data_IF_318764137672
#
_entry.id   IF_318764137672
#
_cell.length_a   1.000
_cell.length_b   1.000
_cell.length_c   1.000
_cell.angle_alpha   90.00
_cell.angle_beta   90.00
_cell.angle_gamma   90.00
#
_symmetry.space_group_name_H-M   'P 1'
#
loop_
_entity.id
_entity.type
_entity.pdbx_description
1 polymer ?
#
# COMPACT_ATOMS: atom_id res chain seq x y z
N UNK A 1 -2.75 22.48 -43.42
CA UNK A 1 -2.96 22.63 -42.03
C UNK A 1 -2.37 21.81 -41.05
N UNK A 2 -2.05 22.37 -40.01
CA UNK A 2 -0.98 21.40 -39.03
C UNK A 2 -2.30 21.72 -38.07
N UNK A 3 -2.79 20.41 -37.36
CA UNK A 3 -3.44 20.89 -36.03
C UNK A 3 -2.84 19.88 -34.90
N UNK A 4 -2.49 21.32 -34.28
CA UNK A 4 -2.02 21.10 -32.95
C UNK A 4 -3.22 20.70 -31.84
N UNK A 5 -3.09 18.88 -31.61
CA UNK A 5 -3.67 18.47 -30.49
C UNK A 5 -3.22 17.75 -29.18
N UNK A 6 -3.80 18.71 -28.24
CA UNK A 6 -2.92 18.12 -26.40
C UNK A 6 -3.77 17.04 -26.08
N UNK A 7 -3.02 16.06 -26.01
CA UNK A 7 -3.42 14.49 -25.00
C UNK A 7 -3.87 14.85 -23.92
N UNK A 8 -4.73 14.66 -22.93
CA UNK A 8 -5.27 14.35 -21.71
C UNK A 8 -3.80 13.38 -20.97
N UNK A 9 -2.96 14.02 -19.75
CA UNK A 9 -2.48 12.96 -19.17
C UNK A 9 -2.71 11.87 -19.20
N UNK A 10 -3.73 11.29 -18.95
CA UNK A 10 -4.06 9.77 -18.92
C UNK A 10 -4.15 8.65 -19.77
N UNK A 11 -4.12 9.61 -21.37
CA UNK A 11 -3.59 9.00 -22.45
C UNK A 11 -2.29 9.24 -22.82
N UNK A 12 -1.42 10.07 -22.44
CA UNK A 12 -0.23 10.36 -22.47
C UNK A 12 1.12 9.42 -22.33
N UNK A 13 0.36 7.62 -22.13
CA UNK A 13 1.27 6.41 -22.66
C UNK A 13 1.34 5.55 -23.93
N UNK A 14 2.98 5.58 -23.30
CA UNK A 14 3.64 4.77 -25.10
C UNK A 14 2.23 4.07 -25.14
N UNK A 15 1.62 3.11 -24.66
CA UNK A 15 0.79 1.44 -25.24
C UNK A 15 -0.40 2.83 -25.93
N UNK A 16 -1.51 3.38 -24.70
CA UNK A 16 -2.33 4.13 -25.67
C UNK A 16 -1.84 5.61 -26.57
N UNK A 17 -0.39 6.06 -26.79
CA UNK A 17 -0.27 6.67 -27.73
C UNK A 17 -0.07 5.95 -28.98
N UNK A 18 0.34 4.77 -28.80
CA UNK A 18 0.39 3.52 -29.91
C UNK A 18 -0.92 3.27 -30.65
N UNK A 19 -1.88 3.09 -29.77
CA UNK A 19 -3.51 2.83 -30.04
C UNK A 19 -3.83 3.81 -30.97
N UNK A 20 -3.82 5.37 -30.25
CA UNK A 20 -4.36 6.46 -30.83
C UNK A 20 -3.46 6.98 -32.23
N UNK A 21 -2.21 6.89 -32.22
CA UNK A 21 -1.14 6.49 -33.62
C UNK A 21 -1.86 5.85 -34.93
N UNK A 22 -2.23 4.83 -34.42
CA UNK A 22 -3.30 3.32 -35.50
C UNK A 22 -4.47 3.89 -35.54
N UNK A 23 -5.55 4.36 -34.85
CA UNK A 23 -6.71 4.95 -34.81
C UNK A 23 -6.95 6.08 -35.96
N UNK A 24 -5.53 6.57 -35.45
CA UNK A 24 -5.68 8.17 -36.51
C UNK A 24 -5.08 7.86 -37.90
N UNK A 25 -4.28 6.78 -38.34
CA UNK A 25 -3.82 6.81 -39.33
C UNK A 25 -4.83 5.66 -40.51
N UNK A 26 -5.91 5.43 -39.90
CA UNK A 26 -6.63 5.12 -40.38
C UNK A 26 -7.52 5.96 -41.34
N UNK A 27 -7.70 7.29 -40.86
CA UNK A 27 -8.12 8.28 -41.73
C UNK A 27 -6.99 8.68 -42.71
N UNK A 28 -7.42 8.56 -44.05
CA UNK A 28 -6.67 8.58 -45.13
C UNK A 28 -6.15 10.13 -45.82
N UNK A 29 -6.28 11.16 -44.61
CA UNK A 29 -5.98 12.61 -44.90
C UNK A 29 -5.33 13.10 -43.43
N UNK A 30 -4.75 12.19 -42.67
CA UNK A 30 -3.65 12.56 -41.95
C UNK A 30 -2.11 11.92 -42.46
N UNK A 31 -1.31 12.86 -42.71
CA UNK A 31 0.44 12.28 -43.77
C UNK A 31 0.98 12.02 -42.79
N UNK A 32 1.02 12.62 -41.24
CA UNK A 32 2.48 12.34 -40.29
C UNK A 32 1.85 12.75 -38.89
N UNK A 33 1.67 11.90 -37.87
CA UNK A 33 1.62 11.99 -36.72
C UNK A 33 3.23 11.96 -36.05
N UNK A 34 3.65 13.37 -36.05
CA UNK A 34 4.85 13.64 -35.57
C UNK A 34 4.96 14.08 -34.11
N UNK A 35 5.29 13.12 -33.06
CA UNK A 35 5.46 12.86 -31.73
C UNK A 35 6.70 13.06 -31.37
N UNK A 36 7.30 13.12 -30.07
CA UNK A 36 8.69 13.07 -29.89
C UNK A 36 8.74 11.68 -28.84
N UNK A 37 8.69 10.63 -30.12
CA UNK A 37 9.12 8.63 -29.50
C UNK A 37 9.88 9.12 -28.21
N UNK A 38 11.51 9.19 -29.00
CA UNK A 38 12.25 9.13 -27.70
C UNK A 38 12.27 9.22 -26.16
N UNK A 39 11.84 10.84 -25.75
CA UNK A 39 11.60 11.11 -24.17
C UNK A 39 10.52 10.62 -23.44
N UNK A 40 9.23 10.45 -24.31
CA UNK A 40 8.26 9.69 -23.73
C UNK A 40 8.30 8.33 -22.95
N UNK A 41 9.14 7.29 -23.81
CA UNK A 41 9.65 5.60 -23.69
C UNK A 41 10.22 6.28 -23.01
N UNK A 42 11.86 7.16 -22.62
CA UNK A 42 12.91 6.94 -21.54
C UNK A 42 12.29 7.15 -20.40
N UNK A 43 11.33 8.18 -20.60
CA UNK A 43 10.68 8.66 -18.83
C UNK A 43 9.63 7.71 -18.26
N UNK A 44 8.83 7.09 -19.00
CA UNK A 44 8.30 5.90 -18.96
C UNK A 44 8.85 4.45 -18.36
N UNK A 45 9.90 4.03 -19.14
CA UNK A 45 10.39 2.86 -18.80
C UNK A 45 11.58 3.31 -17.51
N UNK A 46 12.10 4.13 -17.23
CA UNK A 46 12.84 4.39 -15.78
C UNK A 46 11.80 4.71 -14.96
N UNK A 47 10.63 5.20 -15.15
CA UNK A 47 9.75 5.27 -14.06
C UNK A 47 8.72 3.92 -13.94
N UNK A 48 8.74 2.88 -14.81
CA UNK A 48 8.64 1.35 -14.67
C UNK A 48 9.65 0.34 -13.55
N UNK A 49 10.84 1.01 -13.88
CA UNK A 49 12.07 0.36 -13.41
C UNK A 49 11.86 1.04 -11.85
N UNK A 50 11.79 1.99 -11.53
CA UNK A 50 12.30 2.87 -10.53
C UNK A 50 11.11 2.26 -9.36
N UNK A 51 9.43 2.10 -10.05
CA UNK A 51 8.72 1.23 -9.32
C UNK A 51 8.40 -0.06 -9.18
N UNK A 52 9.40 -0.63 -9.83
CA UNK A 52 9.88 -1.93 -9.61
C UNK A 52 10.27 -2.59 -8.59
N UNK A 53 11.76 -1.32 -8.43
CA UNK A 53 12.56 -1.49 -7.33
C UNK A 53 12.06 -1.16 -6.03
N UNK A 54 10.77 -0.27 -5.88
CA UNK A 54 10.04 0.53 -5.07
C UNK A 54 9.58 -0.74 -4.62
N UNK A 55 8.64 -1.57 -5.13
CA UNK A 55 7.81 -2.53 -4.84
C UNK A 55 8.58 -3.86 -4.28
N UNK A 56 9.80 -4.32 -4.76
CA UNK A 56 10.45 -5.36 -3.98
C UNK A 56 10.88 -5.12 -2.56
N UNK A 57 11.15 -3.53 -2.71
CA UNK A 57 11.71 -2.89 -1.05
C UNK A 57 10.26 -3.24 -0.60
N UNK A 58 9.38 -2.26 -0.83
CA UNK A 58 7.87 -2.26 -0.14
C UNK A 58 7.60 -3.93 0.71
N UNK A 59 7.97 -5.14 -0.46
CA UNK A 59 7.54 -6.21 -0.07
C UNK A 59 8.54 -6.93 1.06
N UNK A 60 9.68 -6.67 1.10
CA UNK A 60 10.96 -6.68 2.09
C UNK A 60 10.59 -6.12 3.10
N UNK A 61 10.43 -4.71 3.28
CA UNK A 61 9.51 -4.45 4.71
C UNK A 61 8.81 -4.67 4.93
N UNK A 62 7.52 -5.65 4.44
CA UNK A 62 6.03 -6.24 4.70
C UNK A 62 6.99 -7.51 5.13
N UNK A 63 7.68 -8.40 4.53
CA UNK A 63 7.95 -9.54 5.43
C UNK A 63 8.66 -9.31 6.63
N UNK A 64 9.97 -8.45 6.97
CA UNK A 64 10.17 -8.39 8.19
C UNK A 64 9.02 -7.77 9.25
N UNK A 65 8.21 -6.89 8.83
CA UNK A 65 7.12 -6.51 9.65
C UNK A 65 6.20 -8.04 9.91
N UNK A 66 6.14 -8.62 9.36
CA UNK A 66 5.41 -9.93 9.76
C UNK A 66 6.00 -10.68 10.78
N UNK A 67 7.57 -10.92 10.33
CA UNK A 67 8.54 -11.22 11.01
C UNK A 67 8.26 -10.85 13.01
N UNK A 68 8.69 -9.44 12.69
CA UNK A 68 8.85 -8.98 13.94
C UNK A 68 7.35 -8.84 14.69
N UNK A 69 6.02 -8.70 14.01
CA UNK A 69 4.65 -9.21 14.93
C UNK A 69 4.47 -10.64 15.19
N UNK A 70 5.18 -11.74 14.35
CA UNK A 70 5.21 -12.63 14.53
C UNK A 70 5.76 -13.09 16.16
N UNK A 71 6.92 -12.79 16.60
CA UNK A 71 8.10 -12.17 17.98
C UNK A 71 7.35 -11.72 18.70
N UNK A 72 6.65 -10.64 18.28
CA UNK A 72 5.94 -9.77 19.28
C UNK A 72 4.87 -10.44 19.86
N UNK A 73 3.79 -11.41 19.17
CA UNK A 73 2.88 -12.16 19.24
C UNK A 73 3.43 -13.25 20.41
N UNK A 74 4.43 -14.04 20.06
CA UNK A 74 4.42 -14.64 20.65
C UNK A 74 5.47 -14.49 22.37
N UNK A 75 6.36 -13.16 22.38
CA UNK A 75 6.40 -12.94 23.55
C UNK A 75 5.04 -12.45 24.68
N UNK A 76 4.03 -11.98 24.06
CA UNK A 76 2.83 -11.48 24.62
C UNK A 76 1.91 -12.39 25.23
N UNK A 77 2.12 -14.10 24.11
CA UNK A 77 1.30 -14.79 24.66
C UNK A 77 2.01 -15.81 25.71
N UNK A 78 3.17 -15.44 25.50
CA UNK A 78 4.20 -16.05 26.63
C UNK A 78 4.18 -15.45 27.92
N UNK A 79 3.99 -14.30 28.08
CA UNK A 79 4.02 -13.32 28.95
C UNK A 79 2.34 -13.54 29.83
N UNK A 80 1.35 -13.36 29.09
CA UNK A 80 -0.28 -13.71 29.00
C UNK A 80 -0.60 -15.04 29.50
N UNK A 81 0.08 -16.58 29.39
CA UNK A 81 -0.05 -18.06 29.58
C UNK A 81 -0.91 -18.32 30.75
N UNK A 82 -0.80 -17.72 31.90
CA UNK A 82 -1.41 -17.55 32.98
C UNK A 82 -2.89 -17.20 33.03
N UNK A 83 -3.36 -16.04 32.04
CA UNK A 83 -4.67 -15.68 32.00
C UNK A 83 -5.25 -16.41 30.96
N UNK A 84 -4.62 -16.78 29.54
CA UNK A 84 -4.98 -17.91 28.91
C UNK A 84 -5.03 -19.40 29.12
N UNK A 85 -4.42 -19.78 30.22
CA UNK A 85 -4.79 -21.04 30.62
C UNK A 85 -5.85 -20.75 31.60
N UNK A 86 -5.95 -19.90 32.21
CA UNK A 86 -7.52 -19.90 32.93
C UNK A 86 -8.54 -19.55 32.31
N UNK A 87 -9.11 -19.16 30.87
CA UNK A 87 -9.58 -18.82 30.20
C UNK A 87 -9.68 -20.13 29.26
N UNK A 88 -8.93 -21.42 29.33
CA UNK A 88 -9.22 -22.43 28.33
C UNK A 88 -10.11 -23.33 29.89
N UNK A 89 -9.56 -22.94 31.04
CA UNK A 89 -10.72 -23.95 32.13
C UNK A 89 -11.61 -23.69 32.09
N UNK A 90 -12.31 -22.32 31.82
CA UNK A 90 -14.04 -21.96 31.55
C UNK A 90 -14.15 -22.18 30.42
N UNK A 91 -13.84 -23.03 29.36
CA UNK A 91 -14.10 -22.96 27.92
C UNK A 91 -14.24 -21.75 26.93
N UNK A 92 -13.90 -20.91 27.35
CA UNK A 92 -13.57 -19.82 26.47
C UNK A 92 -12.94 -20.37 24.85
N UNK A 93 -13.63 -20.04 23.88
CA UNK A 93 -13.48 -20.02 22.60
C UNK A 93 -12.32 -19.14 22.10
N UNK A 94 -11.61 -20.40 20.90
CA UNK A 94 -10.35 -19.66 20.28
C UNK A 94 -10.16 -18.12 20.01
N UNK A 95 -11.62 -17.86 19.71
CA UNK A 95 -11.98 -16.05 19.32
C UNK A 95 -12.17 -15.01 20.43
N UNK A 96 -12.66 -15.92 21.51
CA UNK A 96 -12.50 -15.14 22.43
C UNK A 96 -11.07 -14.40 23.12
N UNK A 97 -10.12 -15.21 23.09
CA UNK A 97 -8.80 -15.23 23.49
C UNK A 97 -8.31 -14.19 22.49
N UNK A 98 -8.35 -14.73 21.12
CA UNK A 98 -7.61 -13.63 20.13
C UNK A 98 -8.30 -12.49 19.78
N UNK A 99 -9.85 -11.97 20.16
CA UNK A 99 -10.46 -10.85 20.70
C UNK A 99 -9.11 -9.65 20.91
N UNK A 100 -8.68 -9.56 21.97
CA UNK A 100 -7.95 -8.42 22.66
C UNK A 100 -7.05 -8.00 22.20
N UNK A 101 -5.82 -9.26 21.29
CA UNK A 101 -4.97 -8.71 20.41
C UNK A 101 -5.09 -8.51 18.39
N UNK A 102 -6.40 -8.66 18.27
CA UNK A 102 -7.24 -8.01 17.32
C UNK A 102 -7.53 -6.50 17.77
N UNK A 103 -7.86 -6.35 18.77
CA UNK A 103 -8.41 -4.83 18.85
C UNK A 103 -7.16 -4.18 19.14
N UNK A 104 -6.44 -4.58 19.34
CA UNK A 104 -4.65 -3.36 19.71
C UNK A 104 -4.79 -3.39 18.57
N UNK A 105 -4.76 -4.08 17.71
CA UNK A 105 -3.99 -4.05 16.34
C UNK A 105 -4.85 -2.98 15.13
N UNK A 106 -6.23 -3.48 15.54
CA UNK A 106 -7.02 -1.86 14.64
C UNK A 106 -6.06 -0.49 15.05
N UNK A 107 -6.07 -0.78 16.52
CA UNK A 107 -5.55 0.31 16.88
C UNK A 107 -4.63 0.79 16.98
N UNK A 108 -3.20 0.03 16.86
CA UNK A 108 -1.98 0.42 16.19
C UNK A 108 -1.92 0.93 14.81
N UNK A 109 -2.81 0.01 13.77
CA UNK A 109 -3.05 0.33 12.53
C UNK A 109 -3.83 1.96 12.46
N UNK A 110 -4.52 2.42 13.76
CA UNK A 110 -5.28 4.05 12.99
C UNK A 110 -4.04 4.54 13.70
N UNK A 111 -3.14 4.31 14.67
CA UNK A 111 -2.64 5.46 14.75
C UNK A 111 -1.31 5.15 13.73
N UNK A 112 -0.93 4.12 13.25
CA UNK A 112 0.28 3.88 12.26
C UNK A 112 -0.27 4.80 10.71
N UNK A 113 -1.85 5.06 10.45
CA UNK A 113 -2.45 5.06 9.31
C UNK A 113 -1.95 7.56 9.60
N UNK A 114 -2.57 7.60 11.18
CA UNK A 114 -2.77 8.84 11.27
C UNK A 114 -0.98 9.48 11.00
N UNK A 115 0.12 8.68 11.16
CA UNK A 115 1.45 9.05 11.58
C UNK A 115 1.93 9.39 9.92
N UNK A 116 1.27 8.83 9.30
CA UNK A 116 1.59 8.39 7.67
C UNK A 116 0.76 9.46 6.89
N UNK A 117 -0.22 9.99 7.30
CA UNK A 117 -0.95 10.81 6.88
C UNK A 117 -0.04 12.04 6.96
N UNK A 118 0.17 12.55 8.43
CA UNK A 118 0.51 13.24 8.71
C UNK A 118 2.08 13.04 7.98
N UNK A 119 2.90 12.64 7.93
CA UNK A 119 4.49 12.64 7.14
C UNK A 119 4.14 13.03 5.77
N UNK A 120 3.20 12.12 4.72
CA UNK A 120 2.62 12.81 3.76
C UNK A 120 2.53 14.10 3.33
N UNK A 121 1.71 14.46 4.09
CA UNK A 121 1.18 15.77 4.01
C UNK A 121 2.74 16.78 3.91
N UNK A 122 3.20 16.58 5.34
CA UNK A 122 4.37 17.45 5.57
C UNK A 122 5.42 17.58 4.60
N UNK A 123 5.57 16.11 3.79
CA UNK A 123 6.11 15.92 1.98
C UNK A 123 5.41 16.66 1.39
N UNK A 124 4.38 16.94 1.18
CA UNK A 124 3.56 17.16 0.33
C UNK A 124 4.04 18.84 0.64
N UNK A 125 3.86 19.65 1.63
CA UNK A 125 4.08 21.41 1.68
C UNK A 125 5.13 21.10 1.93
N UNK A 126 6.16 20.25 2.20
CA UNK A 126 7.77 20.73 2.12
C UNK A 126 8.41 21.16 0.72
N UNK A 127 7.57 19.76 -0.56
CA UNK A 127 8.11 20.17 -1.90
C UNK A 127 7.07 21.34 -2.41
N UNK A 128 6.37 21.26 -2.14
CA UNK A 128 5.57 22.74 -2.51
C UNK A 128 6.26 23.78 -2.59
N UNK A 129 7.36 24.15 -2.07
CA UNK A 129 7.99 25.03 -1.86
C UNK A 129 8.83 25.22 -2.55
N UNK A 130 9.84 23.92 -3.16
CA UNK A 130 10.34 24.02 -4.54
C UNK A 130 9.83 23.69 -5.80
N UNK A 131 8.39 23.14 -5.98
CA UNK A 131 8.09 22.69 -7.13
C UNK A 131 6.72 22.87 -7.19
N UNK A 132 6.30 24.36 -7.44
CA UNK A 132 4.62 25.00 -6.77
C UNK A 132 3.90 24.51 -7.92
N UNK A 133 4.26 24.20 -8.88
CA UNK A 133 3.53 23.80 -10.38
C UNK A 133 3.08 22.42 -10.60
N UNK A 134 3.89 21.62 -9.97
CA UNK A 134 3.02 19.99 -10.08
C UNK A 134 1.70 20.03 -8.96
N UNK A 135 1.80 20.23 -8.13
CA UNK A 135 1.06 20.06 -6.77
C UNK A 135 -0.40 20.97 -7.63
N UNK A 136 -0.17 22.11 -8.11
CA UNK A 136 -1.78 23.09 -8.39
C UNK A 136 -2.45 21.99 -9.59
N UNK A 137 -1.99 20.66 -10.06
CA UNK A 137 -2.94 20.02 -11.02
C UNK A 137 -3.31 18.52 -9.80
N UNK A 138 -3.00 18.52 -8.57
CA UNK A 138 -3.91 17.59 -7.71
C UNK A 138 -5.04 17.63 -7.04
N UNK A 139 -6.30 17.46 -8.10
CA UNK A 139 -7.46 17.48 -7.52
C UNK A 139 -7.58 17.23 -6.41
N UNK A 140 -7.88 17.97 -5.01
CA UNK A 140 -8.25 17.49 -3.24
C UNK A 140 -9.20 16.19 -3.27
N UNK A 141 -9.96 15.53 -4.36
CA UNK A 141 -10.80 14.45 -4.16
C UNK A 141 -9.82 13.28 -3.89
N UNK A 142 -8.72 13.56 -4.81
CA UNK A 142 -7.97 12.56 -4.64
C UNK A 142 -6.47 12.23 -4.03
N UNK A 143 -6.48 13.54 -3.04
CA UNK A 143 -6.03 13.83 -1.89
C UNK A 143 -6.88 12.86 -0.79
N UNK A 144 -8.10 13.38 -0.73
CA UNK A 144 -8.67 12.48 0.49
C UNK A 144 -8.68 10.73 0.06
N UNK A 145 -9.09 10.67 -1.16
CA UNK A 145 -9.06 9.32 -1.38
C UNK A 145 -7.58 8.27 -1.48
N UNK A 146 -6.41 8.78 -1.26
CA UNK A 146 -5.44 8.60 -0.74
C UNK A 146 -5.07 8.13 0.59
N UNK A 147 -5.72 9.48 1.54
CA UNK A 147 -6.05 9.32 2.98
C UNK A 147 -6.53 8.13 3.71
N UNK A 148 -8.23 7.95 2.83
CA UNK A 148 -8.92 7.23 3.23
C UNK A 148 -8.18 5.42 2.30
N UNK A 149 -7.61 5.25 1.49
CA UNK A 149 -7.44 4.32 1.34
C UNK A 149 -5.53 4.16 2.00
N UNK A 150 -4.62 4.95 2.58
CA UNK A 150 -3.86 4.14 3.67
C UNK A 150 -4.33 4.00 4.78
N UNK A 151 -5.32 4.80 5.22
CA UNK A 151 -6.05 4.47 6.54
C UNK A 151 -6.46 2.81 6.33
N UNK A 152 -7.40 2.68 5.41
CA UNK A 152 -8.31 1.21 5.25
C UNK A 152 -7.15 0.13 5.04
N UNK A 153 -6.09 0.20 4.01
CA UNK A 153 -5.16 -0.96 3.49
C UNK A 153 -4.08 -1.04 4.81
N UNK A 154 -3.31 0.16 5.40
CA UNK A 154 -2.78 0.08 6.72
C UNK A 154 -3.70 -0.75 8.25
N UNK A 155 -4.69 -0.20 8.37
CA UNK A 155 -5.67 -0.83 9.52
C UNK A 155 -5.75 -2.38 8.71
N UNK A 156 -6.36 -2.51 7.40
CA UNK A 156 -6.53 -3.96 7.20
C UNK A 156 -5.12 -5.00 7.00
N UNK A 157 -4.06 -4.40 6.54
CA UNK A 157 -2.57 -5.34 6.95
C UNK A 157 -2.65 -5.70 8.20
N UNK A 158 -2.51 -4.82 9.21
CA UNK A 158 -2.34 -5.10 10.31
C UNK A 158 -2.88 -5.90 10.94
N UNK A 159 -4.46 -6.20 10.90
CA UNK A 159 -5.11 -6.98 11.08
C UNK A 159 -4.64 -8.07 10.48
N UNK A 160 -4.40 -8.33 9.45
CA UNK A 160 -4.74 -9.37 8.71
C UNK A 160 -3.33 -10.21 9.23
N UNK A 161 -2.02 -9.22 9.36
CA UNK A 161 -0.90 -9.86 9.87
C UNK A 161 -0.94 -10.19 11.05
N UNK A 162 -1.49 -9.40 11.83
CA UNK A 162 -1.82 -9.74 13.33
C UNK A 162 -3.21 -11.21 13.65
N UNK A 163 -4.11 -11.50 12.64
CA UNK A 163 -4.53 -12.48 12.67
C UNK A 163 -4.02 -13.85 12.21
N UNK A 164 -3.42 -13.79 11.23
CA UNK A 164 -2.21 -14.87 10.42
C UNK A 164 -1.24 -15.26 12.11
N UNK A 165 -0.94 -14.07 12.63
CA UNK A 165 0.44 -14.60 13.37
C UNK A 165 -0.39 -15.56 14.84
N UNK A 166 -1.42 -14.36 15.48
CA UNK A 166 -2.15 -15.33 16.47
C UNK A 166 -2.56 -16.61 16.27
N UNK A 167 -3.12 -16.82 14.99
CA UNK A 167 -3.60 -18.03 14.78
C UNK A 167 -2.63 -18.94 14.94
N UNK A 168 -1.70 -18.90 14.18
CA UNK A 168 -0.60 -19.89 14.25
C UNK A 168 0.08 -20.20 15.91
N UNK A 169 -0.03 -19.16 16.95
CA UNK A 169 0.51 -19.12 17.81
C UNK A 169 -0.75 -20.14 18.97
N UNK A 170 -2.13 -19.73 18.76
CA UNK A 170 -2.98 -20.65 19.51
C UNK A 170 -3.06 -21.85 19.06
N UNK A 171 -2.83 -22.52 18.26
CA UNK A 171 -2.77 -24.18 17.40
C UNK A 171 -1.58 -24.49 17.81
N UNK A 172 -0.85 -24.26 18.09
CA UNK A 172 0.70 -24.36 18.94
C UNK A 172 0.62 -25.10 20.30
N UNK A 173 -0.33 -24.40 21.02
CA UNK A 173 -0.13 -24.38 22.73
C UNK A 173 -1.35 -25.63 23.13
N UNK A 174 -1.41 -26.78 22.94
CA UNK A 174 -1.74 -27.98 23.27
C UNK A 174 -1.20 -28.97 23.90
N UNK A 175 0.38 -29.60 22.81
CA UNK A 175 1.18 -29.95 23.12
C UNK A 175 2.88 -29.68 23.47
N UNK A 176 3.17 -28.82 22.96
CA UNK A 176 4.65 -28.31 22.89
C UNK A 176 5.04 -27.38 24.44
N UNK A 177 4.24 -27.59 25.43
CA UNK A 177 5.11 -26.67 26.54
C UNK A 177 5.50 -27.65 27.87
N UNK A 178 5.44 -28.82 27.24
CA UNK A 178 6.15 -29.74 28.29
C UNK A 178 7.50 -30.54 27.64
N UNK A 179 8.11 -30.02 26.40
CA UNK A 179 9.39 -30.55 26.12
C UNK A 179 10.69 -29.10 25.79
#
# INVERSE_FOLDING_TARGET
AYIDMRLKANYANSDSIAKIEKWLTQFSQIKEVDYQKPLVTLVNENVSRVSFIILVFNALLMFIALVLINNTIRLSVYSKRFIINTMKLVGATWGFIRKPFLLKSILHGMYASVIAIAMLTAMIYGIKKEIADILLIVDPIYIVGIFAGITVIGVFINLLATFFAVNKFLRLTTDDLYY
#
